data_IF_828776967761
#
_entry.id   IF_828776967761
#
_cell.length_a   1.000
_cell.length_b   1.000
_cell.length_c   1.000
_cell.angle_alpha   90.00
_cell.angle_beta   90.00
_cell.angle_gamma   90.00
#
_symmetry.space_group_name_H-M   'P 1'
#
loop_
_entity.id
_entity.type
_entity.pdbx_description
1 polymer ?
#
# COMPACT_ATOMS: atom_id res chain seq x y z
N UNK A 1 -16.99 -1.18 -37.12
CA UNK A 1 -16.86 -2.40 -35.71
C UNK A 1 -15.46 -1.80 -35.22
N UNK A 2 -14.70 -0.96 -34.09
CA UNK A 2 -13.65 -0.50 -33.50
C UNK A 2 -13.69 -1.55 -32.45
N UNK A 3 -12.80 -2.37 -32.66
CA UNK A 3 -11.95 -3.37 -31.44
C UNK A 3 -12.40 -2.65 -30.72
N UNK A 4 -12.61 -3.11 -29.12
CA UNK A 4 -12.29 -2.22 -28.01
C UNK A 4 -10.57 -2.71 -27.92
N UNK A 5 -10.27 -1.54 -27.44
CA UNK A 5 -8.32 -1.69 -27.39
C UNK A 5 -8.55 -2.10 -25.92
N UNK A 6 -7.55 -3.23 -25.82
CA UNK A 6 -7.73 -4.08 -24.31
C UNK A 6 -6.38 -2.70 -23.72
N UNK A 7 -7.28 -2.41 -22.60
CA UNK A 7 -6.20 -1.64 -22.07
C UNK A 7 -5.66 -2.36 -20.80
N UNK A 8 -4.15 -2.31 -20.48
CA UNK A 8 -3.59 -3.36 -19.95
C UNK A 8 -2.86 -2.30 -18.52
N UNK A 9 -4.19 -2.53 -17.53
CA UNK A 9 -3.96 -1.58 -16.61
C UNK A 9 -3.15 -1.97 -15.33
N UNK A 10 -2.71 -3.07 -15.42
CA UNK A 10 -1.91 -3.49 -14.75
C UNK A 10 -0.06 -3.82 -15.25
N UNK A 11 0.89 -3.19 -14.62
CA UNK A 11 2.16 -2.87 -14.79
C UNK A 11 2.79 -4.10 -14.13
N UNK A 12 3.61 -5.31 -15.09
CA UNK A 12 3.77 -6.28 -14.62
C UNK A 12 5.10 -5.87 -13.00
N UNK A 13 5.93 -4.71 -13.52
CA UNK A 13 6.56 -4.76 -12.59
C UNK A 13 6.13 -4.21 -11.09
N UNK A 14 5.02 -3.68 -11.15
CA UNK A 14 4.28 -2.62 -10.37
C UNK A 14 3.82 -4.26 -9.68
N UNK A 15 3.90 -5.20 -9.62
CA UNK A 15 2.99 -6.32 -9.19
C UNK A 15 4.56 -7.41 -8.53
N UNK A 16 5.70 -6.82 -9.17
CA UNK A 16 6.64 -7.70 -8.21
C UNK A 16 7.08 -6.90 -7.63
N UNK A 17 7.26 -5.19 -7.43
CA UNK A 17 7.07 -4.69 -6.12
C UNK A 17 6.71 -5.06 -5.74
N UNK A 18 5.29 -5.18 -5.65
CA UNK A 18 4.45 -5.58 -4.04
C UNK A 18 4.29 -6.92 -3.41
N UNK A 19 5.02 -7.54 -4.10
CA UNK A 19 4.63 -8.97 -3.74
C UNK A 19 6.53 -9.00 -2.71
N UNK A 20 7.55 -8.29 -3.76
CA UNK A 20 8.78 -8.66 -3.04
C UNK A 20 8.65 -7.26 -1.90
N UNK A 21 7.95 -6.06 -1.39
CA UNK A 21 7.76 -5.56 -0.36
C UNK A 21 6.96 -6.14 0.48
N UNK A 22 5.85 -7.05 0.49
CA UNK A 22 5.39 -7.89 1.00
C UNK A 22 5.99 -9.22 1.83
N UNK A 23 6.47 -9.83 1.10
CA UNK A 23 8.01 -10.81 1.78
C UNK A 23 8.69 -10.03 2.99
N UNK A 24 9.26 -8.87 1.97
CA UNK A 24 10.74 -8.14 3.17
C UNK A 24 10.11 -7.65 4.17
N UNK A 25 9.29 -7.02 4.24
CA UNK A 25 8.16 -6.80 5.67
C UNK A 25 7.84 -7.89 6.55
N UNK A 26 7.19 -8.74 5.81
CA UNK A 26 7.07 -10.22 6.74
C UNK A 26 8.31 -10.59 7.45
N UNK A 27 9.44 -10.36 6.42
CA UNK A 27 10.64 -11.06 6.60
C UNK A 27 11.34 -9.69 8.28
N UNK A 28 11.11 -8.75 7.82
CA UNK A 28 11.37 -7.79 9.01
C UNK A 28 11.10 -7.48 9.73
N UNK A 29 9.38 -7.69 9.93
CA UNK A 29 8.43 -7.38 11.55
C UNK A 29 8.13 -8.66 11.54
N UNK A 30 8.29 -10.04 11.22
CA UNK A 30 7.93 -11.04 11.95
C UNK A 30 9.04 -12.03 11.88
N UNK A 31 9.83 -12.23 11.24
CA UNK A 31 10.86 -13.50 11.40
C UNK A 31 12.05 -13.24 11.58
N UNK A 32 12.90 -11.71 11.75
CA UNK A 32 14.09 -11.09 11.79
C UNK A 32 13.93 -10.39 13.43
N UNK A 33 15.08 -10.72 13.99
CA UNK A 33 15.24 -9.90 15.32
C UNK A 33 15.66 -8.37 14.96
N UNK A 34 14.89 -7.73 15.27
CA UNK A 34 15.17 -5.95 15.66
C UNK A 34 16.96 -6.22 15.93
N UNK A 35 17.23 -5.19 15.18
CA UNK A 35 18.95 -4.51 15.63
C UNK A 35 19.88 -5.56 15.11
N UNK A 36 19.67 -6.50 14.62
CA UNK A 36 20.17 -7.51 13.99
C UNK A 36 21.21 -7.80 12.67
N UNK A 37 21.74 -7.89 12.37
CA UNK A 37 22.57 -7.46 11.30
C UNK A 37 21.78 -8.02 9.99
N UNK A 38 21.04 -9.17 9.83
CA UNK A 38 19.87 -9.68 8.92
C UNK A 38 18.82 -8.73 8.94
N UNK A 39 18.05 -7.95 10.07
CA UNK A 39 17.28 -7.16 9.83
C UNK A 39 17.81 -5.78 8.81
N UNK A 40 18.66 -5.62 9.37
CA UNK A 40 19.25 -4.53 8.60
C UNK A 40 19.82 -4.25 7.28
N UNK A 41 20.26 -5.78 6.73
CA UNK A 41 20.45 -6.11 5.19
C UNK A 41 19.07 -6.26 4.49
N UNK A 42 17.78 -6.68 4.92
CA UNK A 42 16.84 -6.61 4.62
C UNK A 42 15.94 -5.36 4.84
N UNK A 43 15.96 -4.84 5.46
CA UNK A 43 15.90 -3.31 5.65
C UNK A 43 16.32 -2.34 4.48
N UNK A 44 17.39 -2.25 3.98
CA UNK A 44 18.79 -2.17 2.96
C UNK A 44 17.93 -2.34 1.31
N UNK A 45 17.40 -3.77 1.22
CA UNK A 45 16.95 -4.04 0.03
C UNK A 45 15.16 -3.56 0.15
N UNK A 46 14.69 -3.20 0.96
CA UNK A 46 13.81 -2.79 1.27
C UNK A 46 13.57 -1.19 0.74
N UNK A 47 14.40 -0.56 0.77
CA UNK A 47 15.04 0.95 1.01
C UNK A 47 15.62 1.10 -0.66
N UNK A 48 16.30 0.26 -1.38
CA UNK A 48 16.54 0.19 -2.74
C UNK A 48 15.34 -0.07 -3.35
N UNK A 49 14.35 -0.93 -2.79
CA UNK A 49 12.70 -1.10 -3.35
C UNK A 49 11.80 0.05 -3.74
N UNK A 50 12.28 1.00 -2.11
CA UNK A 50 11.20 2.19 -2.41
C UNK A 50 12.10 3.08 -3.30
N UNK A 51 13.05 3.32 -3.17
CA UNK A 51 13.42 4.23 -3.92
C UNK A 51 13.06 3.76 -5.65
N UNK A 52 13.30 2.48 -6.22
CA UNK A 52 13.26 2.03 -7.47
C UNK A 52 11.78 2.11 -7.77
N UNK A 53 10.62 2.45 -6.61
CA UNK A 53 9.04 2.52 -6.97
C UNK A 53 8.64 3.76 -6.89
N UNK A 54 9.46 4.68 -6.01
CA UNK A 54 9.43 6.21 -6.52
C UNK A 54 9.47 6.77 -7.66
N UNK A 55 11.15 6.48 -8.00
CA UNK A 55 11.53 6.55 -9.37
C UNK A 55 10.46 5.98 -10.59
N UNK A 56 9.95 5.29 -10.70
CA UNK A 56 9.05 4.05 -11.08
C UNK A 56 7.68 5.19 -11.15
N UNK A 57 7.38 5.92 -9.91
CA UNK A 57 6.34 6.64 -9.85
C UNK A 57 6.46 8.04 -10.71
N UNK A 58 7.39 8.32 -10.84
CA UNK A 58 7.48 9.14 -12.02
C UNK A 58 7.64 9.01 -13.34
N UNK A 59 8.34 8.05 -13.85
CA UNK A 59 9.04 8.05 -15.08
C UNK A 59 8.44 6.52 -15.59
N UNK A 60 7.60 6.02 -15.08
CA UNK A 60 6.89 4.36 -15.25
C UNK A 60 5.91 4.30 -16.64
N UNK A 61 4.77 3.62 -16.36
CA UNK A 61 3.65 3.67 -17.44
C UNK A 61 2.71 4.30 -16.95
N UNK A 62 1.79 4.53 -17.63
CA UNK A 62 0.74 5.86 -17.51
C UNK A 62 -0.50 5.59 -15.80
N UNK A 63 -0.15 3.92 -15.55
CA UNK A 63 -1.06 3.67 -14.83
C UNK A 63 -0.12 3.24 -13.28
N UNK A 64 0.91 3.23 -13.37
CA UNK A 64 1.89 3.66 -12.21
C UNK A 64 2.22 5.09 -11.82
N UNK A 65 2.44 5.82 -12.68
CA UNK A 65 2.85 7.14 -12.55
C UNK A 65 1.91 7.82 -11.68
N UNK A 66 2.42 8.56 -10.46
CA UNK A 66 1.47 9.40 -9.01
C UNK A 66 0.78 10.00 -9.47
N UNK A 67 0.87 10.82 -10.82
CA UNK A 67 0.20 11.84 -11.16
C UNK A 67 -0.99 11.78 -11.95
N UNK A 68 -1.18 10.23 -12.29
CA UNK A 68 -2.55 10.07 -12.95
C UNK A 68 -3.42 9.42 -11.71
N UNK A 69 -3.32 9.13 -10.55
CA UNK A 69 -3.86 8.91 -9.59
C UNK A 69 -3.89 9.28 -7.68
N UNK A 70 -3.31 10.24 -8.18
CA UNK A 70 -3.10 10.68 -6.87
C UNK A 70 -4.73 11.92 -6.21
N UNK A 71 -4.49 11.40 -5.24
CA UNK A 71 -6.25 11.85 -4.53
C UNK A 71 -6.02 12.77 -4.23
N UNK A 72 -6.33 13.94 -5.18
CA UNK A 72 -6.53 15.67 -4.69
C UNK A 72 -7.81 15.66 -3.50
N UNK A 73 -7.45 16.61 -2.72
CA UNK A 73 -8.88 16.53 -1.94
C UNK A 73 -10.71 16.57 -2.55
N UNK A 74 -10.43 17.60 -3.26
CA UNK A 74 -11.49 17.58 -5.14
C UNK A 74 -12.41 16.20 -5.28
N UNK A 75 -11.43 15.50 -5.81
CA UNK A 75 -11.97 14.03 -6.11
C UNK A 75 -11.92 13.05 -4.60
N UNK A 76 -11.58 13.30 -3.55
CA UNK A 76 -11.90 12.59 -2.49
C UNK A 76 -13.10 13.26 -2.13
N UNK A 77 -13.17 14.14 -1.83
CA UNK A 77 -14.56 15.12 -1.45
C UNK A 77 -15.77 14.39 -2.29
N UNK A 78 -15.88 14.37 -3.35
CA UNK A 78 -16.63 13.65 -4.69
C UNK A 78 -17.06 12.52 -4.54
N UNK A 79 -15.77 11.87 -4.23
CA UNK A 79 -16.02 10.19 -4.33
C UNK A 79 -16.79 10.01 -2.91
N UNK A 80 -16.63 10.02 -1.90
CA UNK A 80 -17.28 10.32 -0.94
C UNK A 80 -18.26 10.83 -0.55
N UNK A 81 -19.08 11.37 -0.93
CA UNK A 81 -20.15 12.21 -1.47
C UNK A 81 -20.93 11.91 -1.98
N UNK A 82 -20.61 10.89 -3.47
CA UNK A 82 -20.73 9.99 -3.81
C UNK A 82 -21.15 8.82 -3.79
N UNK A 83 -20.13 8.13 -2.44
CA UNK A 83 -20.19 6.97 -1.77
C UNK A 83 -21.49 6.82 -1.36
N UNK A 84 -21.68 8.32 -0.19
CA UNK A 84 -22.96 8.22 0.83
C UNK A 84 -23.93 8.56 0.21
N UNK A 85 -24.42 9.00 -1.26
CA UNK A 85 -25.37 8.71 -2.06
C UNK A 85 -25.61 7.34 -2.41
N UNK A 86 -24.91 6.52 -2.53
CA UNK A 86 -25.20 4.72 -2.85
C UNK A 86 -24.67 4.86 -4.21
N UNK A 87 -24.07 5.78 -4.70
CA UNK A 87 -23.47 5.68 -5.90
C UNK A 87 -21.99 5.00 -6.12
N UNK A 88 -21.59 4.16 -6.29
CA UNK A 88 -20.31 3.93 -6.45
C UNK A 88 -19.95 3.68 -7.95
N UNK A 89 -19.25 5.17 -8.42
CA UNK A 89 -18.48 5.26 -9.70
C UNK A 89 -17.47 4.23 -9.49
N UNK A 90 -17.75 4.12 -11.10
CA UNK A 90 -16.48 2.78 -11.76
C UNK A 90 -15.33 3.48 -11.59
N UNK A 91 -13.85 3.23 -11.76
CA UNK A 91 -13.23 3.55 -11.32
C UNK A 91 -11.74 2.54 -12.17
N UNK A 92 -11.53 2.92 -13.42
CA UNK A 92 -10.73 1.83 -14.19
C UNK A 92 -8.71 2.09 -13.24
N UNK A 93 -9.03 2.02 -12.05
CA UNK A 93 -7.94 2.10 -11.61
C UNK A 93 -8.33 2.09 -10.18
N UNK A 94 -7.35 2.86 -9.18
CA UNK A 94 -7.72 3.02 -7.90
C UNK A 94 -8.57 4.26 -7.44
N UNK A 95 -9.44 3.98 -6.92
CA UNK A 95 -10.26 4.94 -6.18
C UNK A 95 -9.47 5.65 -5.39
N UNK A 96 -9.97 6.93 -5.42
CA UNK A 96 -9.27 7.88 -4.60
C UNK A 96 -9.18 7.73 -3.18
N UNK A 97 -10.17 7.18 -2.42
CA UNK A 97 -9.51 6.37 -0.75
C UNK A 97 -8.55 5.22 -0.55
N UNK A 98 -8.46 4.65 -1.75
CA UNK A 98 -7.43 3.49 -2.28
C UNK A 98 -6.32 3.86 -2.43
N UNK A 99 -6.21 5.29 -3.31
CA UNK A 99 -4.85 5.90 -3.53
C UNK A 99 -4.44 6.48 -2.66
N UNK A 100 -5.22 7.17 -1.40
CA UNK A 100 -5.00 7.53 -0.23
C UNK A 100 -4.01 6.92 0.48
N UNK A 101 -4.61 5.69 0.68
CA UNK A 101 -4.33 4.44 1.34
C UNK A 101 -2.88 4.12 0.79
N UNK A 102 -2.50 4.15 -0.24
CA UNK A 102 -1.41 3.42 -0.59
C UNK A 102 -0.19 4.54 -0.50
N UNK A 103 -0.49 6.02 -0.67
CA UNK A 103 0.52 7.03 -0.23
C UNK A 103 0.56 7.04 0.91
N UNK A 104 -0.28 6.67 2.15
CA UNK A 104 0.10 6.50 3.33
C UNK A 104 0.74 5.21 3.43
N UNK A 105 0.64 4.17 3.01
CA UNK A 105 1.31 2.69 3.37
C UNK A 105 2.84 3.23 2.46
N UNK A 106 2.84 3.73 1.71
CA UNK A 106 4.37 4.04 0.87
C UNK A 106 5.00 5.17 2.04
N UNK A 107 4.51 5.83 2.59
CA UNK A 107 5.52 7.36 3.42
C UNK A 107 5.42 6.22 4.72
N UNK A 108 4.64 5.67 5.59
CA UNK A 108 5.42 4.87 6.40
C UNK A 108 6.32 3.69 6.05
N UNK A 109 6.50 2.94 5.03
CA UNK A 109 7.31 2.55 4.74
C UNK A 109 8.88 3.18 4.84
N UNK A 110 8.46 4.66 3.70
CA UNK A 110 9.93 5.22 3.62
C UNK A 110 10.53 5.90 5.02
N UNK A 111 9.08 6.31 6.00
CA UNK A 111 9.71 6.72 7.33
C UNK A 111 10.73 5.24 7.59
N UNK A 112 9.86 4.02 7.83
CA UNK A 112 10.57 3.11 8.68
C UNK A 112 12.02 2.78 7.47
N UNK A 113 12.31 2.89 6.57
CA UNK A 113 13.57 2.51 6.14
C UNK A 113 14.44 3.69 6.54
N UNK A 114 14.19 4.72 6.50
CA UNK A 114 14.69 6.10 6.06
C UNK A 114 14.85 6.11 8.20
N UNK A 115 14.47 5.93 9.13
CA UNK A 115 14.51 5.93 10.21
C UNK A 115 15.25 4.99 10.69
N UNK A 116 15.39 3.51 10.34
CA UNK A 116 15.95 2.24 10.54
C UNK A 116 17.47 2.20 9.71
N UNK A 117 17.42 3.20 9.20
CA UNK A 117 18.54 3.44 8.59
C UNK A 117 19.69 4.17 9.35
N UNK A 118 19.08 5.48 9.58
CA UNK A 118 19.55 6.46 10.98
C UNK A 118 20.04 6.02 11.97
N UNK A 119 19.01 5.23 13.06
CA UNK A 119 19.58 3.98 14.02
C UNK A 119 21.03 3.90 13.74
N UNK A 120 21.22 3.25 12.80
CA UNK A 120 22.63 2.78 12.47
C UNK A 120 23.89 3.96 12.48
N UNK A 121 23.56 4.73 12.71
CA UNK A 121 24.22 6.45 12.46
C UNK A 121 24.39 7.35 13.73
N UNK A 122 24.60 6.47 14.89
CA UNK A 122 24.24 7.04 16.73
C UNK A 122 25.64 8.24 16.71
N UNK A 123 26.57 8.29 15.93
CA UNK A 123 26.97 9.76 16.00
C UNK A 123 26.36 11.05 15.66
N UNK A 124 25.68 10.70 14.44
CA UNK A 124 24.87 11.84 13.51
C UNK A 124 23.43 11.87 14.13
N UNK A 125 22.82 11.24 14.61
CA UNK A 125 21.54 11.38 15.12
C UNK A 125 21.08 11.01 16.37
N UNK A 126 20.36 11.95 16.88
CA UNK A 126 19.95 11.30 18.12
C UNK A 126 19.79 9.97 18.44
N UNK A 127 19.87 8.51 18.97
CA UNK A 127 19.41 6.91 18.75
C UNK A 127 17.87 7.09 19.54
N UNK A 128 17.67 7.60 20.52
CA UNK A 128 16.35 7.55 21.34
C UNK A 128 15.30 8.00 20.34
N UNK A 129 15.93 8.58 20.04
CA UNK A 129 14.39 9.85 18.63
C UNK A 129 14.28 8.70 17.44
N UNK A 130 15.56 8.65 16.98
CA UNK A 130 15.41 7.82 15.99
C UNK A 130 14.93 6.04 16.24
N UNK A 131 15.07 5.80 17.16
CA UNK A 131 14.34 4.03 17.72
C UNK A 131 13.01 4.48 17.99
N UNK A 132 12.22 5.53 18.28
CA UNK A 132 11.10 6.20 19.08
C UNK A 132 10.33 6.21 17.59
N UNK A 133 10.57 7.10 16.53
CA UNK A 133 10.25 7.22 15.64
C UNK A 133 10.19 6.06 14.30
N UNK A 134 11.02 5.04 14.46
CA UNK A 134 11.26 3.87 13.82
C UNK A 134 10.03 2.73 14.05
N UNK A 135 9.59 3.01 15.56
CA UNK A 135 8.89 2.13 16.10
C UNK A 135 7.07 2.72 15.95
N UNK A 136 6.88 4.29 15.38
CA UNK A 136 5.93 4.38 15.85
C UNK A 136 5.63 4.46 14.37
N UNK A 137 6.75 4.35 13.07
CA UNK A 137 6.35 4.20 11.67
C UNK A 137 6.18 2.79 11.35
N UNK A 138 6.91 1.37 12.19
CA UNK A 138 6.52 0.26 12.33
C UNK A 138 4.65 0.27 12.99
N UNK A 139 4.74 0.84 13.93
CA UNK A 139 3.23 0.45 14.10
C UNK A 139 2.23 0.98 13.57
N UNK A 140 2.34 1.98 12.80
CA UNK A 140 1.54 2.92 11.58
C UNK A 140 1.39 2.26 10.53
N UNK A 141 2.43 1.09 10.41
CA UNK A 141 2.43 0.11 9.09
C UNK A 141 1.13 -1.07 9.62
N UNK A 142 1.85 -1.38 10.59
CA UNK A 142 1.03 -2.43 10.91
C UNK A 142 -0.47 -2.22 11.51
N UNK A 143 -1.00 -1.16 12.13
CA UNK A 143 -2.32 -1.34 12.84
C UNK A 143 -3.21 -1.27 11.64
N UNK A 144 -3.04 -0.43 10.41
CA UNK A 144 -3.99 -0.24 9.24
C UNK A 144 -3.90 -1.46 8.57
N UNK A 145 -3.03 -2.32 8.78
CA UNK A 145 -3.12 -3.86 8.34
C UNK A 145 -4.28 -4.74 9.04
N UNK A 146 -4.24 -4.79 10.41
CA UNK A 146 -5.52 -5.36 10.92
C UNK A 146 -6.53 -4.67 11.35
N UNK A 147 -6.82 -3.54 10.94
CA UNK A 147 -8.22 -2.98 10.80
C UNK A 147 -8.95 -3.42 9.41
N UNK A 148 -7.70 -3.45 8.27
CA UNK A 148 -8.00 -3.77 6.63
C UNK A 148 -8.20 -5.17 6.66
N UNK A 149 -7.47 -6.11 7.56
CA UNK A 149 -8.39 -7.58 7.44
C UNK A 149 -9.41 -7.53 7.87
N UNK A 150 -10.24 -7.04 9.12
CA UNK A 150 -11.38 -7.58 9.65
C UNK A 150 -12.43 -6.75 8.37
N UNK A 151 -12.34 -5.63 8.15
CA UNK A 151 -12.89 -5.04 6.73
C UNK A 151 -13.20 -5.53 5.63
N UNK A 152 -11.90 -6.51 4.96
CA UNK A 152 -12.09 -7.31 3.70
C UNK A 152 -12.78 -8.73 4.26
N UNK A 153 -12.41 -9.33 5.87
CA UNK A 153 -12.78 -10.26 5.67
C UNK A 153 -14.79 -10.37 5.98
N UNK A 154 -14.98 -9.21 6.88
CA UNK A 154 -16.25 -8.71 6.27
C UNK A 154 -17.02 -8.48 5.07
N UNK A 155 -16.55 -7.96 4.57
CA UNK A 155 -16.91 -7.44 3.08
C UNK A 155 -16.85 -8.68 2.21
N UNK A 156 -16.08 -9.53 2.68
CA UNK A 156 -15.49 -11.12 1.56
C UNK A 156 -17.35 -12.11 2.32
N UNK A 157 -16.94 -11.70 3.71
CA UNK A 157 -18.34 -12.72 4.07
C UNK A 157 -20.05 -12.15 3.61
N UNK A 158 -19.92 -10.74 3.17
CA UNK A 158 -20.93 -10.66 2.97
C UNK A 158 -20.96 -10.67 1.41
N UNK A 159 -19.92 -10.62 1.02
CA UNK A 159 -20.15 -10.97 -0.89
C UNK A 159 -20.67 -12.53 -0.33
N UNK A 160 -19.92 -13.47 -0.02
CA UNK A 160 -20.21 -14.64 0.37
C UNK A 160 -21.88 -15.07 0.54
N UNK A 161 -22.09 -14.07 1.20
CA UNK A 161 -23.33 -14.35 1.56
C UNK A 161 -25.07 -13.77 0.89
N UNK A 162 -24.02 -13.52 -0.14
CA UNK A 162 -25.05 -12.47 -1.43
C UNK A 162 -24.91 -13.60 -2.19
N UNK A 163 -23.95 -14.09 -2.65
CA UNK A 163 -24.17 -15.20 -3.76
C UNK A 163 -25.25 -16.47 -3.72
N UNK A 164 -24.77 -16.79 -2.13
CA UNK A 164 -25.74 -18.04 -1.85
C UNK A 164 -27.11 -17.60 -2.37
N UNK A 165 -27.26 -16.44 -2.32
CA UNK A 165 -29.20 -16.04 -2.67
C UNK A 165 -29.51 -15.63 -4.00
N UNK A 166 -28.58 -16.24 -4.69
CA UNK A 166 -29.07 -15.68 -6.25
C UNK A 166 -28.67 -17.41 -6.97
N UNK A 167 -28.49 -18.21 -6.57
CA UNK A 167 -28.83 -19.94 -6.92
C UNK A 167 -29.83 -20.41 -6.31
N UNK A 168 -30.21 -19.96 -5.40
CA UNK A 168 -31.97 -20.37 -4.73
C UNK A 168 -33.20 -19.72 -5.44
N UNK A 169 -32.62 -18.48 -6.22
CA UNK A 169 -33.84 -17.93 -6.89
C UNK A 169 -34.11 -18.57 -8.48
N UNK A 170 -33.63 -18.91 -9.06
CA UNK A 170 -33.63 -20.22 -10.01
C UNK A 170 -33.77 -21.70 -10.09
N UNK A 171 -35.24 -22.01 -9.19
CA UNK A 171 -35.59 -22.97 -9.30
C UNK A 171 -36.88 -22.70 -8.68
#
# INVERSE_FOLDING_TARGET
MTTPSEVRVWDPLIRVFHWATVLLCVLNLFILEEGRRNHRYVGYALAGLLVLRILWGFAGSDYARFAQWFPTPARLGRYLQASWQGKHPYHAGHNPLGALMILMMLTCLVGTAVTGIMTGYEQLFNEDLMEELHEFFDTALVEPFGLLRLATLRWWCAQAATCGRWVTAST
#
